data_IF_298762125995
#
_entry.id   IF_298762125995
#
_cell.length_a   1.000
_cell.length_b   1.000
_cell.length_c   1.000
_cell.angle_alpha   90.00
_cell.angle_beta   90.00
_cell.angle_gamma   90.00
#
_symmetry.space_group_name_H-M   'P 1'
#
loop_
_entity.id
_entity.type
_entity.pdbx_description
1 polymer ?
#
# COMPACT_ATOMS: atom_id res chain seq x y z
N UNK A 1 -4.33 -33.66 18.67
CA UNK A 1 -3.76 -32.26 17.90
C UNK A 1 -4.30 -30.98 18.36
N UNK A 2 -3.46 -29.90 18.57
CA UNK A 2 -4.04 -28.43 19.63
C UNK A 2 -4.58 -27.81 18.29
N UNK A 3 -4.91 -27.00 18.42
CA UNK A 3 -5.44 -26.07 17.05
C UNK A 3 -4.48 -25.18 16.83
N UNK A 4 -3.52 -25.31 17.39
CA UNK A 4 -2.22 -24.44 16.88
C UNK A 4 -1.46 -25.11 15.93
N UNK A 5 -1.50 -26.97 15.69
CA UNK A 5 -0.90 -28.03 15.15
C UNK A 5 -1.84 -28.03 13.52
N UNK A 6 -3.04 -28.20 13.51
CA UNK A 6 -4.10 -27.72 12.51
C UNK A 6 -3.69 -26.96 11.41
N UNK A 7 -3.24 -25.55 11.99
CA UNK A 7 -3.24 -24.38 11.70
C UNK A 7 -1.48 -24.23 10.75
N UNK A 8 -0.70 -24.63 12.06
CA UNK A 8 0.25 -24.71 11.57
C UNK A 8 0.66 -25.86 10.15
N UNK A 9 0.10 -26.81 9.86
CA UNK A 9 -0.13 -27.54 8.66
C UNK A 9 -0.69 -26.66 7.72
N UNK A 10 -1.56 -25.99 8.10
CA UNK A 10 -2.06 -25.36 7.15
C UNK A 10 -1.17 -23.99 6.57
N UNK A 11 -0.57 -23.55 7.06
CA UNK A 11 -0.03 -22.22 6.69
C UNK A 11 1.62 -22.86 6.32
N UNK A 12 2.26 -24.17 6.34
CA UNK A 12 3.22 -25.38 5.90
C UNK A 12 3.27 -25.31 4.60
N UNK A 13 1.50 -25.82 4.50
CA UNK A 13 1.12 -26.38 2.81
C UNK A 13 1.27 -24.97 2.10
N UNK A 14 0.53 -23.86 2.53
CA UNK A 14 1.10 -22.72 1.67
C UNK A 14 1.84 -22.09 1.57
N UNK A 15 2.61 -22.30 2.77
CA UNK A 15 4.16 -21.44 2.83
C UNK A 15 4.79 -22.50 1.37
N UNK A 16 5.02 -24.11 1.24
CA UNK A 16 5.33 -24.46 0.27
C UNK A 16 4.59 -24.05 -1.60
N UNK A 17 3.67 -23.70 -1.17
CA UNK A 17 2.94 -23.51 -2.30
C UNK A 17 3.52 -22.49 -2.81
N UNK A 18 3.44 -21.14 -2.54
CA UNK A 18 3.91 -20.03 -2.59
C UNK A 18 5.66 -20.16 -3.03
N UNK A 19 6.72 -20.92 -2.34
CA UNK A 19 7.61 -20.83 -2.96
C UNK A 19 7.93 -21.72 -4.00
N UNK A 20 7.28 -22.82 -4.40
CA UNK A 20 7.08 -23.58 -5.75
C UNK A 20 6.64 -22.89 -6.71
N UNK A 21 5.81 -22.01 -6.55
CA UNK A 21 5.04 -20.70 -7.58
C UNK A 21 6.47 -19.64 -7.86
N UNK A 22 6.80 -19.60 -7.07
CA UNK A 22 7.79 -18.18 -6.97
C UNK A 22 9.23 -18.83 -7.72
N UNK A 23 9.61 -20.28 -8.02
CA UNK A 23 10.17 -20.47 -8.38
C UNK A 23 10.04 -20.80 -9.60
N UNK A 24 8.76 -21.34 -10.14
CA UNK A 24 8.12 -21.53 -10.99
C UNK A 24 8.51 -20.00 -11.79
N UNK A 25 7.81 -18.76 -11.48
CA UNK A 25 7.71 -17.66 -11.94
C UNK A 25 9.19 -17.52 -12.27
N UNK A 26 10.42 -17.50 -11.68
CA UNK A 26 12.15 -17.25 -12.05
C UNK A 26 12.19 -18.12 -13.26
N UNK A 27 11.81 -19.18 -13.14
CA UNK A 27 12.12 -20.19 -14.56
C UNK A 27 10.94 -19.85 -15.62
N UNK A 28 10.06 -19.00 -15.62
CA UNK A 28 9.67 -18.01 -16.52
C UNK A 28 10.40 -17.04 -16.98
N UNK A 29 10.79 -16.81 -16.37
CA UNK A 29 11.77 -14.68 -16.55
C UNK A 29 12.95 -15.39 -17.47
N UNK A 30 13.31 -16.36 -17.09
CA UNK A 30 14.30 -17.12 -17.70
C UNK A 30 14.14 -17.34 -19.18
N UNK A 31 13.26 -17.78 -19.60
CA UNK A 31 12.67 -18.03 -20.73
C UNK A 31 11.88 -16.92 -21.87
N UNK A 32 11.52 -15.93 -20.99
CA UNK A 32 11.20 -14.47 -22.15
C UNK A 32 12.27 -14.47 -23.08
N UNK A 33 11.19 -13.85 -24.50
CA UNK A 33 11.62 -12.99 -25.24
C UNK A 33 12.10 -11.40 -24.71
N UNK A 34 13.40 -10.87 -25.62
CA UNK A 34 13.88 -9.66 -25.39
C UNK A 34 12.71 -9.09 -25.64
N UNK A 35 11.89 -8.74 -26.61
CA UNK A 35 11.04 -7.71 -27.00
C UNK A 35 10.04 -6.97 -25.74
N UNK A 36 9.54 -8.18 -24.50
CA UNK A 36 8.98 -8.17 -23.38
C UNK A 36 9.56 -8.45 -22.12
N UNK A 37 10.68 -8.89 -22.58
CA UNK A 37 11.84 -8.92 -21.13
C UNK A 37 11.41 -7.92 -20.03
N UNK A 38 11.71 -7.03 -20.25
CA UNK A 38 12.36 -5.98 -18.82
C UNK A 38 10.82 -5.77 -18.10
N UNK A 39 9.45 -5.27 -19.13
CA UNK A 39 8.40 -5.21 -18.62
C UNK A 39 7.68 -6.60 -17.68
N UNK A 40 7.57 -8.06 -18.28
CA UNK A 40 7.01 -9.24 -17.58
C UNK A 40 8.41 -9.21 -16.13
N UNK A 41 9.56 -9.02 -16.59
CA UNK A 41 10.05 -9.14 -15.45
C UNK A 41 10.17 -8.36 -14.46
N UNK A 42 9.90 -7.08 -14.13
CA UNK A 42 9.60 -6.15 -13.05
C UNK A 42 7.66 -6.79 -12.87
N UNK A 43 7.65 -7.19 -13.37
CA UNK A 43 6.00 -7.87 -13.20
C UNK A 43 6.32 -9.05 -12.26
N UNK A 44 7.13 -9.98 -12.99
CA UNK A 44 7.82 -11.22 -12.07
C UNK A 44 8.50 -11.20 -10.61
N UNK A 45 9.01 -10.00 -10.53
CA UNK A 45 9.79 -9.34 -9.59
C UNK A 45 8.87 -8.89 -8.48
N UNK A 46 7.79 -8.35 -8.72
CA UNK A 46 7.30 -7.51 -8.02
C UNK A 46 6.31 -8.61 -7.32
N UNK A 47 5.81 -9.83 -8.09
CA UNK A 47 4.87 -10.91 -7.48
C UNK A 47 5.62 -11.48 -6.46
N UNK A 48 7.09 -12.50 -6.77
CA UNK A 48 8.03 -12.78 -6.27
C UNK A 48 8.21 -11.82 -4.84
N UNK A 49 8.86 -10.46 -4.80
CA UNK A 49 8.76 -9.92 -4.06
C UNK A 49 7.22 -9.83 -2.84
N UNK A 50 6.53 -9.36 -3.62
CA UNK A 50 5.11 -9.33 -2.65
C UNK A 50 4.97 -10.60 -2.02
N UNK A 51 5.02 -12.35 -2.47
CA UNK A 51 5.66 -13.48 -2.16
C UNK A 51 6.42 -13.46 -1.24
N UNK A 52 7.63 -13.10 -0.95
CA UNK A 52 8.73 -12.89 0.13
C UNK A 52 7.69 -12.00 1.30
N UNK A 53 7.64 -10.92 0.92
CA UNK A 53 6.97 -10.13 1.96
C UNK A 53 6.18 -10.27 2.79
N UNK A 54 4.89 -11.65 2.27
CA UNK A 54 3.98 -12.04 3.44
C UNK A 54 4.66 -13.46 3.67
N UNK A 55 5.76 -14.45 3.79
CA UNK A 55 6.30 -15.20 3.93
C UNK A 55 7.02 -14.68 5.14
N UNK A 56 8.03 -13.52 4.96
CA UNK A 56 8.89 -13.19 5.70
C UNK A 56 8.03 -12.61 6.97
N UNK A 57 6.78 -11.78 6.57
CA UNK A 57 6.12 -10.96 7.61
C UNK A 57 4.69 -11.85 8.15
N UNK A 58 3.92 -12.10 7.27
CA UNK A 58 2.56 -12.60 8.32
C UNK A 58 2.37 -13.69 8.08
N UNK A 59 3.08 -14.71 7.37
CA UNK A 59 2.95 -15.79 7.74
C UNK A 59 4.02 -16.53 8.82
N UNK A 60 5.29 -15.66 9.09
CA UNK A 60 6.18 -15.69 10.65
C UNK A 60 5.25 -15.59 11.67
N UNK A 61 4.73 -14.32 11.67
CA UNK A 61 3.80 -13.50 12.71
C UNK A 61 2.59 -14.99 13.21
N UNK A 62 1.81 -15.21 11.99
CA UNK A 62 1.07 -16.59 12.53
C UNK A 62 1.50 -17.62 12.90
N UNK A 63 2.93 -17.91 12.42
CA UNK A 63 3.36 -19.25 12.82
C UNK A 63 3.88 -19.02 14.71
N UNK A 64 4.29 -17.75 14.94
CA UNK A 64 4.49 -17.96 16.28
C UNK A 64 3.81 -17.76 17.17
N UNK A 65 2.09 -17.11 16.45
CA UNK A 65 1.07 -17.40 17.19
C UNK A 65 0.68 -18.75 17.92
N UNK A 66 0.71 -19.76 16.08
CA UNK A 66 0.28 -21.07 16.62
C UNK A 66 0.94 -21.98 17.78
N UNK A 67 2.33 -21.70 17.81
CA UNK A 67 3.76 -22.06 18.55
C UNK A 67 2.97 -21.37 20.02
N UNK A 68 2.48 -20.59 20.17
CA UNK A 68 2.24 -19.90 21.52
C UNK A 68 1.07 -20.83 22.09
N UNK A 69 -0.15 -20.95 21.22
CA UNK A 69 -1.21 -21.86 21.50
C UNK A 69 -0.49 -23.20 21.56
N UNK A 70 0.19 -23.82 21.31
CA UNK A 70 0.85 -25.01 21.19
C UNK A 70 0.76 -24.97 22.51
N UNK A 71 2.10 -24.40 22.81
CA UNK A 71 3.03 -24.27 24.12
C UNK A 71 1.99 -24.25 25.55
N UNK A 72 1.36 -23.29 25.31
CA UNK A 72 0.34 -22.93 26.32
C UNK A 72 -0.59 -24.39 26.51
N UNK A 73 -0.80 -25.22 25.36
CA UNK A 73 -1.78 -26.07 25.53
C UNK A 73 -1.19 -27.37 25.72
N UNK A 74 0.31 -27.11 26.24
CA UNK A 74 1.08 -28.55 26.41
C UNK A 74 1.23 -28.11 28.25
N UNK A 75 0.53 -27.31 28.56
CA UNK A 75 0.65 -27.42 29.84
C UNK A 75 2.03 -27.56 30.92
N UNK A 76 2.97 -27.06 29.87
CA UNK A 76 4.51 -27.18 30.46
C UNK A 76 4.65 -25.79 31.42
N UNK A 77 4.87 -25.59 32.20
CA UNK A 77 4.89 -24.06 32.88
C UNK A 77 6.33 -23.54 32.75
N UNK A 78 5.89 -22.15 31.77
CA UNK A 78 7.29 -21.79 31.84
C UNK A 78 7.63 -21.26 32.96
N UNK A 79 9.25 -21.79 33.72
CA UNK A 79 9.07 -21.85 34.79
C UNK A 79 9.87 -20.55 35.33
N UNK A 80 9.12 -19.38 35.70
CA UNK A 80 9.46 -17.89 36.31
C UNK A 80 10.78 -18.71 37.41
N UNK A 81 11.51 -18.36 37.65
CA UNK A 81 13.00 -17.90 38.49
C UNK A 81 12.22 -17.69 40.14
N UNK A 82 11.33 -16.74 40.41
CA UNK A 82 10.57 -16.55 41.48
C UNK A 82 9.33 -17.52 41.59
N UNK A 83 9.14 -17.65 42.79
CA UNK A 83 8.31 -19.20 43.29
C UNK A 83 6.61 -18.46 42.95
N UNK A 84 6.26 -17.47 42.20
CA UNK A 84 5.16 -16.58 41.80
C UNK A 84 4.57 -17.96 40.51
N UNK A 85 3.38 -18.84 40.90
CA UNK A 85 2.35 -19.76 40.13
C UNK A 85 2.09 -18.76 38.91
N UNK A 86 2.54 -18.19 37.91
CA UNK A 86 1.75 -17.49 36.73
C UNK A 86 1.54 -18.56 35.68
N UNK A 87 0.11 -19.03 36.37
CA UNK A 87 -0.57 -20.28 35.35
C UNK A 87 -1.46 -19.75 34.68
N UNK A 88 -1.36 -18.77 34.06
CA UNK A 88 -2.14 -18.79 33.23
C UNK A 88 -1.61 -17.39 32.34
N UNK A 89 -0.86 -17.21 30.91
CA UNK A 89 -0.76 -15.76 30.05
C UNK A 89 -2.31 -15.33 30.51
N UNK A 90 -2.08 -13.72 30.92
CA UNK A 90 -3.28 -13.06 30.94
C UNK A 90 -4.64 -13.26 30.06
N UNK A 91 -3.30 -13.43 28.43
CA UNK A 91 -4.19 -13.28 27.42
C UNK A 91 -3.72 -14.83 26.29
N UNK A 92 -4.74 -16.08 26.86
CA UNK A 92 -4.15 -17.44 26.34
C UNK A 92 -4.82 -17.16 24.65
N UNK A 93 -3.51 -18.14 23.90
CA UNK A 93 -3.94 -17.53 22.54
C UNK A 93 -5.60 -19.03 21.91
N UNK A 94 -6.74 -18.71 21.88
CA UNK A 94 -7.97 -19.47 21.37
C UNK A 94 -7.68 -20.30 20.46
N UNK A 95 -8.38 -20.56 19.86
CA UNK A 95 -8.51 -21.29 18.43
C UNK A 95 -9.33 -19.96 17.66
N UNK A 96 -10.18 -19.21 18.21
CA UNK A 96 -10.91 -17.77 17.77
C UNK A 96 -9.95 -17.27 17.21
N UNK A 97 -8.63 -16.66 17.98
CA UNK A 97 -8.00 -15.99 17.90
C UNK A 97 -6.44 -16.37 16.56
N UNK A 98 -6.87 -18.02 16.43
CA UNK A 98 -5.90 -18.15 15.44
C UNK A 98 -6.72 -18.76 14.18
N UNK A 99 -7.91 -18.45 14.08
CA UNK A 99 -8.96 -18.21 13.24
C UNK A 99 -9.40 -16.63 12.48
N UNK A 100 -9.21 -16.16 13.58
CA UNK A 100 -8.92 -14.59 13.16
C UNK A 100 -8.06 -13.68 11.99
N UNK A 101 -6.90 -14.52 12.75
CA UNK A 101 -5.26 -14.01 12.14
C UNK A 101 -5.53 -14.64 10.43
N UNK A 102 -5.83 -16.24 10.84
CA UNK A 102 -6.04 -16.81 9.87
C UNK A 102 -6.50 -16.29 8.12
N UNK A 103 -8.08 -15.59 8.53
CA UNK A 103 -8.91 -14.67 7.61
C UNK A 103 -8.33 -13.73 7.10
N UNK A 104 -7.55 -12.89 8.49
CA UNK A 104 -6.32 -11.27 7.84
C UNK A 104 -5.35 -11.75 7.07
N UNK A 105 -4.23 -12.87 7.27
CA UNK A 105 -3.51 -13.49 6.19
C UNK A 105 -3.88 -14.12 5.05
N UNK A 106 -4.94 -15.07 4.89
CA UNK A 106 -5.81 -15.36 3.49
C UNK A 106 -5.61 -14.49 2.74
N UNK A 107 -6.10 -13.42 2.94
CA UNK A 107 -6.58 -12.13 1.23
C UNK A 107 -5.33 -11.52 1.24
N UNK A 108 -4.53 -11.52 1.72
CA UNK A 108 -2.64 -10.92 0.91
C UNK A 108 -2.01 -12.57 0.65
N UNK A 109 -2.28 -13.42 0.72
CA UNK A 109 -2.09 -14.79 0.24
C UNK A 109 -2.86 -14.74 -0.91
N UNK A 110 -3.87 -14.33 -1.44
CA UNK A 110 -4.90 -14.65 -2.59
C UNK A 110 -3.81 -13.99 -3.48
N UNK A 111 -3.96 -12.42 -2.71
CA UNK A 111 -3.23 -11.35 -3.98
C UNK A 111 -2.36 -11.95 -4.39
N UNK A 112 -1.24 -12.54 -3.34
CA UNK A 112 -0.25 -13.23 -4.17
C UNK A 112 -0.46 -14.49 -5.15
N UNK A 113 -1.38 -15.52 -5.07
CA UNK A 113 -1.66 -16.49 -6.03
C UNK A 113 -2.45 -15.91 -7.47
N UNK A 114 -3.28 -14.85 -6.70
CA UNK A 114 -3.31 -13.84 -8.15
C UNK A 114 -2.34 -13.10 -8.97
N UNK A 115 -1.65 -12.89 -8.77
CA UNK A 115 -0.20 -12.18 -9.25
C UNK A 115 0.20 -13.29 -10.38
N UNK A 116 0.47 -14.10 -9.62
CA UNK A 116 1.17 -15.00 -10.21
C UNK A 116 0.28 -15.93 -11.49
N UNK A 117 -0.96 -16.06 -10.92
CA UNK A 117 -1.88 -16.29 -12.16
C UNK A 117 -2.23 -15.30 -13.13
N UNK A 118 -2.40 -14.28 -12.93
CA UNK A 118 -1.89 -13.01 -14.34
C UNK A 118 -0.71 -13.04 -14.77
N UNK A 119 0.51 -13.46 -14.22
CA UNK A 119 1.96 -13.78 -14.96
C UNK A 119 1.55 -14.95 -16.02
N UNK A 120 0.67 -16.27 -15.39
CA UNK A 120 0.53 -17.37 -16.35
C UNK A 120 -0.46 -17.12 -17.33
N UNK A 121 -1.82 -16.50 -17.33
CA UNK A 121 -2.28 -16.15 -18.35
C UNK A 121 -1.69 -15.26 -19.48
N UNK A 122 -0.56 -14.19 -18.87
CA UNK A 122 0.09 -13.67 -19.94
C UNK A 122 0.94 -14.36 -20.42
N UNK A 123 1.91 -15.25 -20.79
CA UNK A 123 2.10 -16.20 -20.72
C UNK A 123 1.07 -17.29 -21.89
N UNK A 124 0.00 -17.35 -21.45
CA UNK A 124 -1.23 -18.02 -22.30
C UNK A 124 -1.42 -17.24 -23.43
N UNK A 125 -1.06 -16.21 -23.45
CA UNK A 125 -1.35 -15.29 -24.39
C UNK A 125 -0.53 -15.04 -25.61
N UNK A 126 0.78 -15.30 -25.18
CA UNK A 126 2.17 -15.06 -26.12
C UNK A 126 2.74 -13.66 -25.02
N UNK A 127 2.71 -13.63 -24.53
CA UNK A 127 3.27 -12.12 -23.98
C UNK A 127 1.88 -10.71 -24.18
N UNK A 128 1.22 -10.89 -24.46
CA UNK A 128 0.48 -10.13 -24.91
C UNK A 128 -0.57 -9.69 -24.15
N UNK A 129 -0.69 -8.08 -23.56
CA UNK A 129 -1.14 -7.70 -22.71
C UNK A 129 -2.87 -7.82 -23.55
N UNK A 130 -3.91 -7.59 -22.28
CA UNK A 130 -5.13 -8.11 -22.56
C UNK A 130 -5.73 -6.63 -23.09
N UNK A 131 -5.89 -6.00 -24.44
CA UNK A 131 -5.98 -4.46 -24.00
C UNK A 131 -7.91 -3.69 -23.19
N UNK A 132 -8.14 -4.95 -23.29
CA UNK A 132 -9.41 -4.69 -22.27
C UNK A 132 -9.12 -4.11 -20.49
N UNK A 133 -8.19 -4.52 -20.24
CA UNK A 133 -7.88 -4.73 -19.07
C UNK A 133 -6.13 -3.55 -18.90
N UNK A 134 -6.17 -3.05 -19.82
CA UNK A 134 -5.26 -0.91 -19.18
C UNK A 134 -6.48 -0.60 -18.94
N UNK A 135 -6.53 -0.26 -17.16
CA UNK A 135 -7.08 1.03 -16.68
C UNK A 135 -6.40 1.89 -17.53
N UNK A 136 -6.86 2.88 -18.07
CA UNK A 136 -6.57 4.12 -19.07
C UNK A 136 -6.47 4.97 -17.50
N UNK A 137 -5.03 4.70 -16.96
CA UNK A 137 -4.55 5.29 -16.31
C UNK A 137 -3.63 6.93 -17.34
N UNK A 138 -4.80 7.50 -17.38
CA UNK A 138 -4.30 8.39 -17.99
C UNK A 138 -3.54 9.54 -16.49
N UNK A 139 -2.31 9.61 -17.41
CA UNK A 139 -0.98 10.29 -15.99
C UNK A 139 -1.72 11.43 -15.75
N UNK A 140 -2.06 11.76 -14.90
CA UNK A 140 -2.51 12.99 -13.86
C UNK A 140 -1.76 13.10 -12.87
N UNK A 141 0.10 13.02 -12.79
CA UNK A 141 0.44 13.39 -11.76
C UNK A 141 -0.22 14.41 -10.76
N UNK A 142 -0.87 13.88 -9.91
CA UNK A 142 -1.23 14.17 -8.73
C UNK A 142 -1.40 13.12 -7.60
N UNK A 143 -0.67 13.09 -6.35
CA UNK A 143 -0.51 13.63 -5.01
C UNK A 143 -1.46 13.20 -4.28
N UNK A 144 -1.56 11.85 -3.68
CA UNK A 144 -2.59 11.53 -2.21
C UNK A 144 -3.46 12.15 -1.67
N UNK A 145 -4.32 11.57 -0.68
CA UNK A 145 -4.60 11.77 0.57
C UNK A 145 -6.49 11.13 0.35
N UNK A 146 -6.89 10.60 1.14
CA UNK A 146 -8.75 9.71 1.15
C UNK A 146 -9.20 10.37 2.33
N UNK A 147 -10.38 10.60 1.82
CA UNK A 147 -11.57 10.76 2.84
C UNK A 147 -12.67 10.31 2.32
N UNK A 148 -13.39 9.29 2.97
CA UNK A 148 -14.48 8.50 2.78
C UNK A 148 -15.95 9.71 2.71
N UNK A 149 -17.02 8.56 2.08
CA UNK A 149 -18.51 9.04 2.54
C UNK A 149 -19.10 10.06 1.48
N UNK A 150 -20.25 9.74 0.92
CA UNK A 150 -21.13 10.38 0.29
C UNK A 150 -21.89 9.99 -0.69
N UNK A 151 -22.96 9.56 -0.38
CA UNK A 151 -24.00 8.87 -0.92
C UNK A 151 -24.80 9.66 -1.77
N UNK A 152 -25.12 9.41 -3.10
CA UNK A 152 -26.03 10.07 -4.10
C UNK A 152 -26.38 8.63 -4.95
N UNK A 153 -26.73 7.66 -5.34
CA UNK A 153 -27.41 6.75 -6.85
C UNK A 153 -27.97 8.17 -7.46
N UNK A 154 -28.17 8.46 -8.85
CA UNK A 154 -28.75 7.33 -9.76
C UNK A 154 -28.88 8.63 -10.89
N UNK A 155 -29.20 8.19 -12.54
CA UNK A 155 -28.72 7.40 -12.71
C UNK A 155 -28.01 7.21 -14.56
N UNK A 156 -27.87 6.27 -15.09
CA UNK A 156 -27.03 6.05 -15.88
C UNK A 156 -28.65 6.67 -17.32
N UNK A 157 -27.58 7.00 -18.20
CA UNK A 157 -28.00 7.34 -19.83
C UNK A 157 -27.03 6.60 -20.41
N UNK A 158 -26.97 5.27 -20.86
CA UNK A 158 -26.58 4.45 -22.05
C UNK A 158 -27.13 5.42 -23.30
N UNK A 159 -26.43 6.20 -24.20
CA UNK A 159 -26.73 6.01 -26.14
C UNK A 159 -25.14 6.58 -26.24
N UNK A 160 -24.67 6.04 -27.35
CA UNK A 160 -23.98 6.46 -28.45
C UNK A 160 -23.94 7.63 -29.00
N UNK A 161 -22.67 7.79 -29.72
CA UNK A 161 -22.77 8.52 -30.75
C UNK A 161 -22.00 9.93 -30.72
N UNK A 162 -21.08 10.21 -31.14
CA UNK A 162 -20.48 10.86 -32.67
C UNK A 162 -21.21 12.52 -31.93
N UNK A 163 -19.82 13.62 -31.83
CA UNK A 163 -19.73 15.09 -32.65
C UNK A 163 -20.68 15.86 -31.58
N UNK A 164 -19.89 16.66 -30.53
CA UNK A 164 -20.10 17.27 -29.60
C UNK A 164 -19.25 18.97 -29.59
N UNK A 165 -19.57 19.74 -30.70
CA UNK A 165 -18.97 21.07 -30.43
C UNK A 165 -19.85 21.80 -28.76
N UNK A 166 -18.90 22.21 -28.15
CA UNK A 166 -19.36 22.57 -26.83
C UNK A 166 -20.37 23.40 -26.49
N UNK A 167 -21.63 23.49 -26.00
CA UNK A 167 -22.23 24.63 -25.66
C UNK A 167 -21.92 25.60 -24.90
N UNK A 168 -22.46 26.95 -24.97
CA UNK A 168 -22.33 27.90 -24.14
C UNK A 168 -22.37 28.23 -22.48
N UNK A 169 -22.94 27.40 -22.56
CA UNK A 169 -22.93 26.88 -21.24
C UNK A 169 -21.57 26.36 -20.54
N UNK A 170 -21.53 25.52 -21.29
CA UNK A 170 -20.05 24.99 -20.82
C UNK A 170 -18.97 25.66 -20.75
N UNK A 171 -18.95 26.82 -22.21
CA UNK A 171 -18.11 27.75 -22.54
C UNK A 171 -17.85 28.63 -20.89
N UNK A 172 -19.06 29.11 -20.86
CA UNK A 172 -19.22 30.00 -19.53
C UNK A 172 -18.91 29.60 -19.00
N UNK A 173 -19.24 28.11 -18.04
CA UNK A 173 -18.52 27.60 -16.89
C UNK A 173 -17.55 27.31 -16.85
N UNK A 174 -16.71 27.09 -18.10
CA UNK A 174 -15.30 27.20 -17.59
C UNK A 174 -14.26 27.87 -17.76
N UNK A 175 -15.24 28.90 -18.43
CA UNK A 175 -14.44 30.43 -18.20
C UNK A 175 -14.81 30.88 -16.49
N UNK A 176 -15.29 30.61 -15.81
CA UNK A 176 -15.57 31.08 -14.37
C UNK A 176 -14.62 30.32 -14.08
N UNK A 177 -14.74 29.30 -14.12
CA UNK A 177 -13.86 28.09 -13.35
C UNK A 177 -11.79 28.70 -13.68
N UNK A 178 -11.49 28.67 -14.85
CA UNK A 178 -10.78 29.88 -15.20
C UNK A 178 -10.15 30.97 -14.28
N UNK A 179 -11.03 32.13 -14.55
CA UNK A 179 -11.09 32.94 -13.61
C UNK A 179 -10.77 32.75 -12.27
N UNK A 180 -11.42 31.74 -11.57
CA UNK A 180 -11.40 31.17 -10.60
C UNK A 180 -10.02 30.46 -9.45
N UNK A 181 -9.30 30.22 -10.82
CA UNK A 181 -8.16 29.59 -10.94
C UNK A 181 -7.06 30.34 -10.77
N UNK A 182 -7.14 31.57 -11.67
CA UNK A 182 -6.24 32.33 -11.57
C UNK A 182 -6.00 33.82 -10.85
N UNK A 183 -7.41 34.11 -10.03
CA UNK A 183 -7.50 34.66 -8.90
C UNK A 183 -6.92 34.25 -7.61
N UNK A 184 -7.03 32.86 -7.81
CA UNK A 184 -6.28 31.94 -6.60
C UNK A 184 -4.87 31.96 -6.20
N UNK A 185 -4.37 32.36 -7.52
CA UNK A 185 -2.68 31.92 -8.00
C UNK A 185 -2.29 33.48 -7.78
N UNK A 186 -2.93 34.57 -8.19
CA UNK A 186 -2.39 35.60 -7.67
C UNK A 186 -2.48 36.26 -6.60
N UNK A 187 -3.71 35.82 -5.09
CA UNK A 187 -3.26 35.31 -4.43
C UNK A 187 -2.38 35.16 -3.44
N UNK A 188 -2.23 33.55 -4.38
CA UNK A 188 -0.91 33.29 -3.56
C UNK A 188 0.62 34.17 -3.76
N UNK A 189 0.65 34.09 -4.46
CA UNK A 189 1.90 34.94 -4.95
C UNK A 189 2.02 36.16 -4.52
N UNK A 190 0.62 37.02 -4.15
CA UNK A 190 0.66 38.18 -3.17
C UNK A 190 1.41 37.40 -1.35
N UNK A 191 0.55 36.67 -1.10
CA UNK A 191 0.78 36.15 0.30
C UNK A 191 2.39 35.91 0.55
N UNK A 192 2.75 35.04 -0.57
CA UNK A 192 4.61 35.11 -0.39
C UNK A 192 5.37 35.95 -0.78
N UNK A 193 4.71 36.80 -1.99
CA UNK A 193 5.80 38.45 -1.86
C UNK A 193 5.59 39.11 -0.18
N UNK A 194 4.65 39.36 0.07
CA UNK A 194 4.37 39.63 1.41
C UNK A 194 5.36 39.15 2.75
N UNK A 195 5.00 37.77 2.63
CA UNK A 195 5.91 36.87 3.77
C UNK A 195 6.86 36.79 3.50
N UNK A 196 7.93 37.02 2.09
CA UNK A 196 9.08 37.42 1.68
C UNK A 196 9.48 39.09 2.26
N UNK A 197 8.67 39.99 2.07
CA UNK A 197 8.92 41.60 2.74
C UNK A 197 8.73 41.70 4.01
N UNK A 198 8.47 40.58 4.71
CA UNK A 198 8.44 40.49 5.85
C UNK A 198 9.32 40.46 6.28
N UNK A 199 9.88 38.74 5.97
CA UNK A 199 11.26 38.79 6.22
C UNK A 199 12.59 39.45 5.84
N UNK A 200 12.50 40.00 5.01
CA UNK A 200 12.99 41.42 5.12
C UNK A 200 13.26 42.39 5.61
N UNK A 201 12.00 42.39 6.34
CA UNK A 201 12.01 43.99 7.36
C UNK A 201 12.34 43.08 8.56
N UNK A 202 12.19 42.15 9.17
CA UNK A 202 12.83 41.28 9.97
C UNK A 202 13.84 41.42 9.85
N UNK A 203 14.97 41.07 8.62
CA UNK A 203 16.36 40.89 8.78
C UNK A 203 16.82 42.75 9.11
N UNK A 204 16.34 43.71 8.32
CA UNK A 204 16.46 45.12 8.55
C UNK A 204 16.84 45.63 10.57
N UNK A 205 16.06 44.66 11.26
CA UNK A 205 15.87 45.72 12.56
C UNK A 205 16.60 44.71 13.45
N UNK A 206 17.91 43.29 13.26
CA UNK A 206 18.43 43.04 14.45
C UNK A 206 19.98 43.95 13.35
N UNK A 207 20.31 44.77 13.01
CA UNK A 207 21.42 45.15 12.79
C UNK A 207 21.40 46.73 13.60
N UNK A 208 20.83 47.31 14.42
CA UNK A 208 21.05 48.25 15.49
C UNK A 208 21.40 48.16 17.03
N UNK A 209 21.52 46.51 17.71
CA UNK A 209 22.07 46.66 18.39
C UNK A 209 23.56 46.36 18.70
N UNK A 210 24.00 46.88 18.00
CA UNK A 210 26.02 46.34 18.30
C UNK A 210 26.48 47.66 18.67
N UNK A 211 25.95 48.18 19.54
CA UNK A 211 26.98 49.38 19.94
C UNK A 211 27.10 49.31 21.72
N UNK A 212 27.97 48.91 22.12
CA UNK A 212 29.35 49.35 23.35
C UNK A 212 29.18 48.06 24.03
N UNK A 213 29.77 47.48 24.36
CA UNK A 213 30.93 47.18 25.63
C UNK A 213 32.06 47.40 25.61
N UNK A 214 33.11 48.78 25.15
CA UNK A 214 34.27 48.76 26.15
C UNK A 214 33.99 49.36 27.23
N UNK A 215 34.98 48.26 28.20
CA UNK A 215 35.79 49.35 29.22
C UNK A 215 35.84 48.78 30.30
N UNK A 216 36.63 48.22 31.15
CA UNK A 216 37.03 48.51 32.16
C UNK A 216 36.34 47.58 33.56
N UNK A 217 36.96 46.99 34.04
CA UNK A 217 38.16 46.77 34.88
C UNK A 217 38.47 45.12 35.54
#
# INVERSE_FOLDING_TARGET
>A
MSAGHEFLEKLETVEAEIKVESVRMAAIQEKLPDENREEISSRIDMAIGSANLILAGKCKQFRDLCQKNINENSGIPTESVDGTKSGSSEFPTRREDLEGFWEMISMPIQKVRDGFASIERLKENGWKENEDTKPQVKKTISTVGPKCQGFRKKPLASKNDNNNTPSQADIDRREKAARQKEEARQRFLEYKKEKAAARDKISSQNDDDDTDVVRSE
#
